data_IF_815363974962
#
_entry.id   IF_815363974962
#
_cell.length_a   1.000
_cell.length_b   1.000
_cell.length_c   1.000
_cell.angle_alpha   90.00
_cell.angle_beta   90.00
_cell.angle_gamma   90.00
#
_symmetry.space_group_name_H-M   'P 1'
#
loop_
_entity.id
_entity.type
_entity.pdbx_description
1 polymer ?
#
# COMPACT_ATOMS: atom_id res chain seq x y z
N UNK A 1 -21.29 40.32 34.94
CA UNK A 1 -20.56 39.95 34.77
C UNK A 1 -19.33 39.15 35.38
N UNK A 2 -19.46 37.73 34.75
CA UNK A 2 -19.74 36.73 35.69
C UNK A 2 -18.43 35.55 34.70
N UNK A 3 -17.24 35.21 35.57
CA UNK A 3 -15.61 34.91 34.90
C UNK A 3 -16.03 33.09 35.18
N UNK A 4 -16.21 32.38 34.36
CA UNK A 4 -15.67 30.91 34.35
C UNK A 4 -14.63 30.65 34.11
N UNK A 5 -13.71 29.82 35.05
CA UNK A 5 -12.57 29.13 34.74
C UNK A 5 -12.55 27.75 34.29
N UNK A 6 -11.90 27.20 33.37
CA UNK A 6 -12.18 25.91 33.85
C UNK A 6 -11.21 24.98 34.38
N UNK A 7 -11.01 24.56 35.38
CA UNK A 7 -10.14 23.40 35.53
C UNK A 7 -9.72 22.56 35.19
N UNK A 8 -8.42 22.02 34.34
CA UNK A 8 -7.87 21.97 33.62
C UNK A 8 -7.50 20.51 34.52
N UNK A 9 -7.84 18.64 34.32
CA UNK A 9 -7.93 17.73 35.05
C UNK A 9 -5.96 17.20 34.30
N UNK A 10 -4.69 16.84 35.01
CA UNK A 10 -4.01 16.25 34.36
C UNK A 10 -4.51 15.08 34.70
N UNK A 11 -4.31 14.01 33.99
CA UNK A 11 -4.02 12.77 33.87
C UNK A 11 -2.81 12.56 33.78
N UNK A 12 -2.04 11.08 34.25
CA UNK A 12 -0.70 10.79 34.65
C UNK A 12 -0.84 9.78 34.56
N UNK A 13 -0.80 9.39 33.49
CA UNK A 13 -0.43 7.79 32.96
C UNK A 13 1.28 7.50 32.75
N UNK A 14 1.36 6.59 33.97
CA UNK A 14 2.73 6.02 33.79
C UNK A 14 2.97 4.64 33.06
N UNK A 15 3.43 4.48 32.17
CA UNK A 15 4.02 3.36 31.06
C UNK A 15 4.82 3.10 31.84
N UNK A 16 4.66 1.42 31.86
CA UNK A 16 5.72 0.41 32.36
C UNK A 16 6.13 -0.28 31.00
N UNK A 17 7.89 -0.19 30.91
CA UNK A 17 8.59 -0.71 29.44
C UNK A 17 8.93 -2.25 30.23
N UNK A 18 8.49 -3.39 29.93
CA UNK A 18 8.56 -4.38 29.96
C UNK A 18 9.81 -5.03 28.94
N UNK A 19 11.17 -5.29 29.58
CA UNK A 19 12.29 -5.90 28.92
C UNK A 19 12.20 -7.16 28.91
N UNK A 20 12.46 -7.74 27.64
CA UNK A 20 12.53 -9.42 27.53
C UNK A 20 14.14 -9.17 27.08
N UNK A 21 14.32 -10.12 27.94
CA UNK A 21 16.19 -10.60 27.85
C UNK A 21 15.89 -11.70 26.86
N UNK A 22 16.25 -12.00 26.27
CA UNK A 22 16.41 -13.18 25.65
C UNK A 22 17.81 -13.81 25.20
N UNK A 23 18.12 -14.82 25.96
CA UNK A 23 19.25 -15.96 25.87
C UNK A 23 19.40 -16.42 24.45
N UNK A 24 20.67 -16.61 24.06
CA UNK A 24 21.26 -17.58 23.18
C UNK A 24 21.72 -18.32 23.35
N UNK A 25 21.31 -19.52 23.18
CA UNK A 25 22.66 -20.46 23.46
C UNK A 25 22.74 -21.10 21.86
N UNK A 26 24.16 -20.55 21.74
CA UNK A 26 24.92 -21.49 20.54
C UNK A 26 25.33 -23.09 20.81
N UNK A 27 24.72 -24.11 20.02
CA UNK A 27 25.39 -25.16 19.88
C UNK A 27 26.08 -25.88 18.95
N UNK A 28 26.93 -25.48 18.59
CA UNK A 28 27.92 -26.04 17.69
C UNK A 28 27.79 -27.63 17.88
N UNK A 29 27.59 -28.66 15.99
CA UNK A 29 28.13 -29.48 16.16
C UNK A 29 28.54 -29.92 14.43
N UNK A 30 29.82 -30.31 14.85
CA UNK A 30 31.23 -30.51 13.85
C UNK A 30 30.07 -31.76 12.64
N UNK A 31 30.97 -31.36 11.53
CA UNK A 31 31.46 -31.76 10.12
C UNK A 31 31.00 -33.46 10.08
N UNK A 32 30.20 -33.39 9.08
CA UNK A 32 30.31 -34.23 7.87
C UNK A 32 30.23 -34.13 6.49
N UNK A 33 31.28 -34.24 5.61
CA UNK A 33 31.41 -33.99 3.98
C UNK A 33 32.06 -35.38 4.04
N UNK A 34 31.51 -36.11 2.91
CA UNK A 34 31.68 -35.42 1.57
C UNK A 34 31.03 -36.42 0.13
N UNK A 35 31.00 -35.42 -0.95
CA UNK A 35 31.08 -35.73 -1.93
C UNK A 35 30.36 -34.68 -3.34
N UNK A 36 31.25 -34.31 -3.83
CA UNK A 36 31.01 -33.95 -5.32
C UNK A 36 29.45 -33.09 -6.06
N UNK A 37 29.50 -32.12 -5.97
CA UNK A 37 28.52 -31.44 -6.60
C UNK A 37 28.81 -29.92 -6.82
N UNK A 38 29.10 -29.48 -8.30
CA UNK A 38 29.02 -28.38 -8.90
C UNK A 38 29.10 -26.69 -8.14
N UNK A 39 30.42 -26.63 -7.20
CA UNK A 39 30.91 -25.56 -6.96
C UNK A 39 30.83 -24.30 -8.39
N UNK A 40 29.51 -23.81 -8.63
CA UNK A 40 29.08 -23.01 -10.27
C UNK A 40 30.09 -21.57 -9.28
N UNK A 41 31.52 -21.40 -9.98
CA UNK A 41 31.88 -20.12 -9.32
C UNK A 41 31.57 -19.48 -10.78
N UNK A 42 30.88 -18.75 -10.59
CA UNK A 42 30.32 -17.49 -11.16
C UNK A 42 31.24 -16.76 -12.14
N UNK A 43 31.35 -16.94 -13.27
CA UNK A 43 32.14 -16.21 -13.77
C UNK A 43 31.23 -14.57 -14.22
N UNK A 44 32.15 -13.32 -14.04
CA UNK A 44 31.16 -12.31 -14.06
C UNK A 44 30.95 -11.78 -16.06
N UNK A 45 30.75 -13.34 -16.75
CA UNK A 45 31.23 -12.88 -18.07
C UNK A 45 30.02 -14.16 -18.88
N UNK A 46 29.65 -14.69 -17.83
CA UNK A 46 28.40 -15.57 -18.10
C UNK A 46 27.21 -15.25 -18.76
N UNK A 47 26.65 -14.97 -20.24
CA UNK A 47 25.68 -14.79 -20.32
C UNK A 47 23.93 -15.27 -19.87
N UNK A 48 24.17 -14.61 -18.66
CA UNK A 48 22.54 -15.35 -18.40
C UNK A 48 22.04 -14.79 -16.85
N UNK A 49 22.70 -14.40 -16.52
CA UNK A 49 23.21 -13.42 -14.72
C UNK A 49 22.69 -11.54 -14.80
N UNK A 50 22.79 -10.90 -16.45
CA UNK A 50 22.29 -9.72 -16.00
C UNK A 50 21.10 -9.23 -16.43
N UNK A 51 19.96 -9.53 -16.12
CA UNK A 51 18.72 -9.18 -16.33
C UNK A 51 17.71 -8.56 -15.88
N UNK A 52 18.41 -8.46 -14.96
CA UNK A 52 17.79 -8.14 -13.20
C UNK A 52 17.34 -6.47 -13.36
N UNK A 53 17.40 -5.60 -14.09
CA UNK A 53 17.54 -4.59 -14.34
C UNK A 53 16.98 -3.97 -15.38
N UNK A 54 16.01 -4.32 -16.16
CA UNK A 54 14.75 -3.73 -17.14
C UNK A 54 14.24 -2.72 -16.58
N UNK A 55 14.29 -1.55 -16.69
CA UNK A 55 13.22 -0.49 -16.35
C UNK A 55 11.69 -1.29 -16.64
N UNK A 56 11.02 -0.48 -15.84
CA UNK A 56 9.69 -1.49 -16.32
C UNK A 56 9.03 -0.68 -17.28
N UNK A 57 8.69 -1.57 -18.78
CA UNK A 57 7.80 -1.30 -19.33
C UNK A 57 6.08 -1.10 -19.04
N UNK A 58 6.18 0.42 -19.77
CA UNK A 58 5.19 1.16 -18.69
C UNK A 58 3.46 0.37 -18.75
N UNK A 59 3.16 -0.09 -17.29
CA UNK A 59 2.77 -0.72 -17.25
C UNK A 59 2.94 -2.23 -15.91
N UNK A 60 4.27 -2.47 -15.84
CA UNK A 60 4.85 -3.16 -15.03
C UNK A 60 5.07 -2.47 -13.37
N UNK A 61 4.64 -2.86 -12.14
CA UNK A 61 5.00 -2.67 -11.31
C UNK A 61 6.85 -3.03 -10.52
N UNK A 62 7.34 -2.05 -9.93
CA UNK A 62 8.87 -2.57 -9.78
C UNK A 62 8.26 -3.33 -8.42
N UNK A 63 9.40 -3.42 -7.22
CA UNK A 63 8.93 -4.25 -6.23
C UNK A 63 7.63 -3.87 -5.39
N UNK A 64 6.67 -4.64 -5.47
CA UNK A 64 6.09 -4.61 -4.71
C UNK A 64 5.35 -4.42 -3.18
N UNK A 65 4.61 -3.36 -2.44
CA UNK A 65 4.95 -3.48 -0.95
C UNK A 65 3.52 -3.93 -0.66
N UNK A 66 2.62 -3.90 -1.40
CA UNK A 66 1.67 -4.91 -1.10
C UNK A 66 0.67 -5.51 -2.43
N UNK A 67 0.01 -6.34 -2.50
CA UNK A 67 -0.95 -7.08 -3.30
C UNK A 67 -2.40 -7.60 -3.14
N UNK A 68 -3.30 -7.37 -3.19
CA UNK A 68 -4.66 -8.04 -2.60
C UNK A 68 -6.00 -7.56 -3.53
N UNK A 69 -7.27 -8.12 -3.09
CA UNK A 69 -8.25 -7.84 -3.66
C UNK A 69 -9.12 -7.23 -2.77
N UNK A 70 -10.12 -6.57 -3.94
CA UNK A 70 -11.56 -5.65 -3.10
C UNK A 70 -12.79 -6.73 -4.07
N UNK A 71 -13.60 -6.90 -2.11
CA UNK A 71 -14.47 -7.36 -2.71
C UNK A 71 -15.73 -6.89 -2.10
N UNK A 72 -16.61 -6.03 -3.23
CA UNK A 72 -18.04 -5.68 -2.72
C UNK A 72 -18.34 -4.31 -1.94
N UNK A 73 -17.11 -3.21 -2.77
CA UNK A 73 -16.88 -1.44 -2.03
C UNK A 73 -17.95 -0.93 -2.30
N UNK A 74 -18.89 -0.67 -1.60
CA UNK A 74 -19.55 0.41 -1.38
C UNK A 74 -19.04 1.47 -1.43
N UNK A 75 -19.14 3.25 -1.93
CA UNK A 75 -18.90 4.00 -1.55
C UNK A 75 -19.37 4.87 0.19
N UNK A 76 -18.18 5.44 0.56
CA UNK A 76 -18.52 5.35 1.66
C UNK A 76 -17.31 5.25 2.59
N UNK A 77 -17.59 5.25 4.24
CA UNK A 77 -16.03 5.01 5.01
C UNK A 77 -15.26 3.96 5.54
N UNK A 78 -15.15 3.42 4.02
CA UNK A 78 -13.66 2.31 4.17
C UNK A 78 -13.06 2.57 3.82
N UNK A 79 -11.72 2.17 4.17
CA UNK A 79 -10.43 2.28 3.97
C UNK A 79 -9.46 0.82 3.40
N UNK A 80 -8.66 1.24 3.04
CA UNK A 80 -7.68 0.05 2.28
C UNK A 80 -6.95 -0.62 3.87
N UNK A 81 -6.14 -1.40 3.33
CA UNK A 81 -4.62 -1.26 4.55
C UNK A 81 -3.80 -0.35 4.61
N UNK A 82 -3.33 0.45 4.93
CA UNK A 82 -2.03 1.53 5.66
C UNK A 82 -0.63 0.64 4.92
N UNK A 83 0.23 1.64 4.20
CA UNK A 83 1.31 1.11 3.93
C UNK A 83 2.37 2.24 4.82
N UNK A 84 3.36 1.55 4.52
CA UNK A 84 4.51 2.89 4.93
C UNK A 84 5.19 3.18 3.94
N UNK A 85 4.62 4.60 3.64
CA UNK A 85 5.23 5.83 3.06
C UNK A 85 5.10 7.36 3.23
N UNK A 86 6.02 8.21 2.60
CA UNK A 86 5.72 9.69 2.78
C UNK A 86 6.25 10.22 1.62
N UNK A 87 6.81 9.43 0.70
CA UNK A 87 7.00 10.75 -0.34
C UNK A 87 6.55 9.98 -1.83
N UNK A 88 6.00 8.89 -2.18
CA UNK A 88 5.58 8.11 -3.72
C UNK A 88 4.86 6.81 -3.31
N UNK A 89 3.74 7.00 -3.78
CA UNK A 89 3.31 6.13 -4.51
C UNK A 89 1.91 5.79 -5.39
N UNK A 90 2.52 4.81 -5.97
CA UNK A 90 1.23 4.29 -6.60
C UNK A 90 0.36 3.07 -6.60
N UNK A 91 -1.14 3.48 -6.67
CA UNK A 91 -1.43 2.40 -6.90
C UNK A 91 -2.35 1.76 -7.84
N UNK A 92 -2.43 0.62 -8.78
CA UNK A 92 -2.89 -0.35 -9.82
C UNK A 92 -3.94 -0.90 -9.48
N UNK A 93 -5.09 -1.00 -10.17
CA UNK A 93 -6.32 -1.70 -10.07
C UNK A 93 -6.38 -2.95 -11.29
N UNK A 94 -6.33 -3.96 -11.45
CA UNK A 94 -6.84 -4.86 -12.53
C UNK A 94 -8.03 -5.32 -11.79
N UNK A 95 -8.68 -5.61 -13.36
CA UNK A 95 -10.45 -6.00 -13.31
C UNK A 95 -10.93 -5.84 -12.73
N UNK A 96 -11.79 -4.34 -13.19
CA UNK A 96 -12.84 -3.80 -12.11
C UNK A 96 -13.79 -4.40 -12.44
N UNK A 97 -15.28 -4.33 -11.72
CA UNK A 97 -16.35 -4.44 -12.03
C UNK A 97 -17.19 -3.98 -11.50
N UNK A 98 -18.42 -3.10 -11.71
CA UNK A 98 -19.67 -2.48 -10.76
C UNK A 98 -20.52 -3.19 -11.27
N UNK A 99 -21.21 -3.88 -9.70
CA UNK A 99 -22.61 -5.03 -9.55
C UNK A 99 -23.18 -3.31 -9.60
N UNK A 100 -24.21 -4.31 -9.85
CA UNK A 100 -25.77 -3.09 -10.20
C UNK A 100 -25.35 -1.74 -10.74
N UNK A 101 -24.95 -1.54 -11.71
CA UNK A 101 -25.54 0.01 -12.51
C UNK A 101 -24.16 0.20 -13.83
N UNK A 102 -24.21 -0.51 -14.77
CA UNK A 102 -23.66 -0.52 -15.86
C UNK A 102 -22.20 0.45 -15.47
N UNK A 103 -21.36 0.84 -14.45
CA UNK A 103 -20.93 1.37 -14.03
C UNK A 103 -18.90 1.13 -14.38
N UNK A 104 -18.49 2.08 -15.23
CA UNK A 104 -17.18 2.13 -15.97
C UNK A 104 -16.30 2.96 -15.08
N UNK A 105 -16.41 3.45 -13.95
CA UNK A 105 -15.51 4.26 -12.81
C UNK A 105 -14.80 4.30 -11.55
N UNK A 106 -14.25 4.25 -11.10
CA UNK A 106 -14.16 4.83 -9.70
C UNK A 106 -13.19 5.95 -9.36
N UNK A 107 -13.51 6.98 -8.70
CA UNK A 107 -12.74 7.42 -7.94
C UNK A 107 -11.99 7.07 -6.40
N UNK A 108 -10.64 7.10 -6.43
CA UNK A 108 -9.78 6.49 -5.58
C UNK A 108 -9.01 7.92 -4.80
N UNK A 109 -9.51 8.10 -4.06
CA UNK A 109 -9.20 9.13 -3.21
C UNK A 109 -7.52 8.77 -2.23
N UNK A 110 -6.14 9.55 -2.09
CA UNK A 110 -5.25 8.55 -1.37
C UNK A 110 -5.17 9.51 0.39
N UNK A 111 -4.88 9.59 1.19
CA UNK A 111 -4.44 9.80 2.28
C UNK A 111 -3.56 9.51 2.95
N UNK A 112 -2.64 10.49 3.74
CA UNK A 112 -1.43 10.29 4.52
C UNK A 112 -2.44 10.56 5.93
N UNK A 113 -2.09 9.37 6.52
CA UNK A 113 -2.44 9.23 8.05
C UNK A 113 -1.10 9.94 8.51
N UNK A 114 -1.71 11.02 10.00
CA UNK A 114 -0.89 11.21 10.69
C UNK A 114 -1.21 10.90 12.13
N UNK A 115 -0.47 10.66 12.93
CA UNK A 115 -0.63 10.03 14.51
C UNK A 115 -1.26 11.42 15.19
N UNK A 116 -2.31 11.25 15.77
CA UNK A 116 -2.66 12.33 16.45
C UNK A 116 -3.43 13.36 15.81
N UNK A 117 -3.88 13.39 14.72
CA UNK A 117 -3.81 14.83 13.89
C UNK A 117 -4.80 14.31 12.83
N UNK A 118 -5.64 15.07 11.98
CA UNK A 118 -6.73 14.47 11.02
C UNK A 118 -5.92 14.18 9.66
N UNK A 119 -6.02 13.42 9.13
CA UNK A 119 -5.39 12.62 8.04
C UNK A 119 -5.50 13.73 7.01
N UNK A 120 -4.20 13.58 5.81
CA UNK A 120 -4.14 14.84 5.12
C UNK A 120 -4.83 13.95 3.70
N UNK A 121 -5.08 14.83 2.86
CA UNK A 121 -6.21 14.19 1.66
C UNK A 121 -4.79 14.33 0.72
N UNK A 122 -4.42 13.69 -0.28
CA UNK A 122 -3.21 13.72 -1.09
C UNK A 122 -3.72 14.03 -2.64
N UNK A 123 -5.47 13.90 -2.52
CA UNK A 123 -6.19 14.21 -4.16
C UNK A 123 -6.61 13.26 -4.28
N UNK A 124 -7.69 13.32 -5.66
CA UNK A 124 -8.52 11.97 -5.89
C UNK A 124 -8.09 11.61 -7.22
N UNK A 125 -7.78 10.51 -7.61
CA UNK A 125 -7.47 9.73 -9.20
C UNK A 125 -8.62 8.98 -9.35
N UNK A 126 -9.25 9.05 -10.87
CA UNK A 126 -10.18 8.42 -11.49
C UNK A 126 -9.89 7.25 -12.42
N UNK A 127 -10.26 6.19 -12.06
CA UNK A 127 -9.72 4.48 -12.50
C UNK A 127 -10.85 4.26 -13.04
N UNK A 128 -10.31 4.38 -14.72
CA UNK A 128 -11.26 4.09 -15.64
C UNK A 128 -11.10 2.64 -16.63
N UNK A 129 -9.40 2.47 -17.45
CA UNK A 129 -9.42 1.89 -17.92
C UNK A 129 -9.54 0.21 -17.24
N UNK A 130 -9.31 -0.02 -15.91
CA UNK A 130 -9.62 -1.37 -15.10
C UNK A 130 -10.93 -2.31 -15.28
N UNK A 131 -12.17 -1.26 -15.58
CA UNK A 131 -13.35 -1.61 -15.82
C UNK A 131 -13.72 -2.10 -17.47
N UNK A 132 -12.83 -1.95 -18.62
CA UNK A 132 -12.52 -2.45 -19.52
C UNK A 132 -12.43 -4.11 -19.95
N UNK A 133 -12.27 -4.97 -19.17
CA UNK A 133 -11.94 -6.27 -18.95
C UNK A 133 -11.16 -6.33 -17.72
N UNK A 134 -11.20 -8.00 -17.58
CA UNK A 134 -10.78 -8.73 -16.35
C UNK A 134 -8.85 -8.81 -16.26
N UNK A 135 -8.34 -7.88 -17.27
CA UNK A 135 -7.00 -7.73 -17.18
C UNK A 135 -6.67 -6.76 -17.56
N UNK A 136 -7.80 -5.61 -17.59
CA UNK A 136 -7.55 -4.51 -17.40
C UNK A 136 -6.76 -3.98 -16.80
N UNK A 137 -5.95 -2.71 -16.52
CA UNK A 137 -5.57 -1.84 -15.51
C UNK A 137 -5.60 -0.55 -15.56
N UNK A 138 -5.48 -0.05 -14.79
CA UNK A 138 -5.41 1.82 -14.32
C UNK A 138 -4.72 2.02 -13.56
N UNK A 139 -3.15 2.60 -13.48
CA UNK A 139 -2.31 3.07 -12.69
C UNK A 139 -2.88 4.78 -12.10
N UNK A 140 -2.45 4.97 -11.02
CA UNK A 140 -2.59 6.20 -10.89
C UNK A 140 -1.48 6.23 -9.44
N UNK A 141 -0.33 7.50 -9.49
CA UNK A 141 0.27 8.05 -9.07
C UNK A 141 0.08 8.98 -8.06
N UNK A 142 0.93 8.86 -6.95
CA UNK A 142 0.94 10.44 -6.02
C UNK A 142 2.26 10.75 -5.16
N UNK A 143 2.82 11.81 -5.42
CA UNK A 143 4.32 12.48 -5.33
C UNK A 143 3.80 13.95 -4.28
N UNK A 144 3.25 13.86 -3.09
CA UNK A 144 3.14 14.71 -2.69
C UNK A 144 3.55 14.06 -0.80
N UNK A 145 4.47 15.45 -0.22
CA UNK A 145 4.79 14.64 1.15
C UNK A 145 4.02 15.56 2.03
N UNK A 146 3.63 14.66 3.05
CA UNK A 146 3.31 15.78 4.04
C UNK A 146 4.08 15.52 5.40
N UNK A 147 4.43 16.65 6.09
CA UNK A 147 5.39 16.23 7.60
C UNK A 147 4.43 15.70 8.46
N UNK A 148 5.23 15.09 9.69
CA UNK A 148 4.53 14.00 10.65
C UNK A 148 3.57 12.73 10.27
N UNK A 149 3.59 12.71 9.09
CA UNK A 149 2.45 11.02 8.59
C UNK A 149 3.83 9.88 8.14
N UNK A 150 3.71 8.63 8.51
CA UNK A 150 4.67 8.09 8.35
C UNK A 150 3.31 6.78 7.06
N UNK A 151 2.40 6.86 7.18
CA UNK A 151 1.30 5.63 6.56
C UNK A 151 0.80 6.20 5.62
N UNK A 152 0.58 5.88 4.29
CA UNK A 152 -0.86 6.08 3.49
C UNK A 152 -1.43 4.75 2.99
N UNK A 153 -3.18 5.41 3.00
CA UNK A 153 -3.94 4.19 2.37
C UNK A 153 -5.03 5.08 1.30
N UNK A 154 -5.94 4.64 0.77
CA UNK A 154 -7.13 5.00 -0.24
C UNK A 154 -8.33 4.53 0.44
N UNK A 155 -9.14 5.10 0.32
CA UNK A 155 -10.78 5.12 0.09
C UNK A 155 -10.91 5.48 -1.38
N UNK A 156 -12.11 4.91 -1.68
CA UNK A 156 -12.92 4.69 -3.08
C UNK A 156 -14.22 5.56 -2.57
N UNK A 157 -14.09 7.15 -2.28
CA UNK A 157 -15.72 7.43 -2.19
C UNK A 157 -16.21 7.60 -3.29
N UNK A 158 -16.33 7.34 -4.75
CA UNK A 158 -17.09 7.52 -5.88
C UNK A 158 -16.73 6.32 -6.39
N UNK A 159 -18.29 5.56 -7.03
CA UNK A 159 -18.46 4.87 -8.14
C UNK A 159 -19.25 5.23 -9.11
N UNK A 160 -18.68 5.63 -10.14
CA UNK A 160 -19.13 6.76 -11.80
C UNK A 160 -19.24 7.79 -10.87
N UNK A 161 -18.54 8.65 -10.42
CA UNK A 161 -18.82 9.97 -9.86
C UNK A 161 -19.93 10.07 -8.90
N UNK A 162 -20.36 9.43 -8.46
CA UNK A 162 -21.20 8.90 -7.41
C UNK A 162 -21.15 8.83 -6.32
N UNK A 163 -21.61 9.43 -5.23
CA UNK A 163 -21.05 9.20 -3.46
C UNK A 163 -22.16 8.34 -3.10
N UNK A 164 -23.47 8.37 -3.07
CA UNK A 164 -24.55 7.84 -2.82
C UNK A 164 -24.99 6.75 -3.34
N UNK A 165 -24.64 6.42 -4.81
CA UNK A 165 -24.77 5.12 -5.74
C UNK A 165 -25.09 4.03 -4.67
N UNK A 166 -26.24 3.10 -4.74
CA UNK A 166 -26.36 1.73 -3.90
C UNK A 166 -25.48 0.59 -4.70
N UNK A 167 -25.00 1.00 -6.06
CA UNK A 167 -24.00 0.11 -6.60
C UNK A 167 -22.71 -0.11 -5.40
N UNK A 168 -21.76 -1.72 -5.91
CA UNK A 168 -20.31 -1.83 -5.25
C UNK A 168 -19.53 -2.48 -6.25
N UNK A 169 -18.41 -2.12 -6.28
CA UNK A 169 -17.03 -2.75 -7.05
C UNK A 169 -16.63 -3.41 -6.54
N UNK A 170 -15.87 -4.36 -7.52
CA UNK A 170 -15.18 -5.35 -6.98
C UNK A 170 -13.62 -4.97 -7.73
N UNK A 171 -12.47 -5.39 -7.23
CA UNK A 171 -11.19 -5.23 -7.83
C UNK A 171 -10.57 -6.18 -8.25
N UNK A 172 -10.28 -7.57 -9.04
CA UNK A 172 -9.36 -8.75 -9.02
C UNK A 172 -8.30 -8.77 -8.51
N UNK A 173 -7.55 -7.31 -9.03
CA UNK A 173 -5.94 -7.21 -8.26
C UNK A 173 -5.63 -5.80 -7.98
N UNK A 174 -5.75 -5.48 -6.84
CA UNK A 174 -5.08 -4.11 -5.95
C UNK A 174 -3.21 -4.62 -6.06
N UNK A 175 -2.82 -3.60 -6.35
CA UNK A 175 -1.05 -2.99 -6.28
C UNK A 175 -0.72 -2.00 -6.03
N UNK A 176 0.04 -2.09 -5.29
CA UNK A 176 0.78 -0.19 -4.51
C UNK A 176 1.94 -0.75 -4.55
N UNK A 177 3.24 0.07 -5.19
CA UNK A 177 4.65 0.14 -5.27
C UNK A 177 4.55 1.82 -4.68
N UNK A 178 5.84 1.48 -3.35
CA UNK A 178 6.20 3.02 -2.71
C UNK A 178 7.73 3.01 -3.59
N UNK A 179 8.35 2.58 -4.66
CA UNK A 179 9.45 2.90 -5.20
C UNK A 179 9.47 3.53 -6.31
N UNK A 180 9.79 4.79 -6.36
CA UNK A 180 9.69 5.65 -7.47
C UNK A 180 10.75 4.96 -8.30
N UNK A 181 10.32 4.15 -9.55
CA UNK A 181 11.04 3.47 -10.65
C UNK A 181 11.58 4.30 -11.54
N UNK A 182 12.49 4.52 -11.72
CA UNK A 182 13.11 6.07 -12.48
C UNK A 182 13.73 5.25 -13.96
#
# INVERSE_FOLDING_TARGET
MTRTTPVRALLIAALAAATLVGTVTSANAESAQPANGDAYVANPNDPGLIELYSAPEPGRMGPTNWDGAIGSWAPGSFESRHWDDNDYTEVQFVGCVVDQGGGKSAGVKLWQAIPFSLDKDMGTQTYYNCFTGPSASTLAWWNVHYEDGDQRYFTIPQINGSTTIRATMSVKKVYVDTTLAD
#
